data_IF_385585141852
#
_entry.id   IF_385585141852
#
_cell.length_a   1.000
_cell.length_b   1.000
_cell.length_c   1.000
_cell.angle_alpha   90.00
_cell.angle_beta   90.00
_cell.angle_gamma   90.00
#
_symmetry.space_group_name_H-M   'P 1'
#
loop_
_entity.id
_entity.type
_entity.pdbx_description
1 polymer ?
#
# COMPACT_ATOMS: atom_id res chain seq x y z
N UNK A 1 -16.04 6.06 -3.89
CA UNK A 1 -14.43 5.13 -3.47
C UNK A 1 -13.69 4.24 -4.70
N UNK A 2 -12.50 4.61 -4.33
CA UNK A 2 -11.61 4.13 -5.58
C UNK A 2 -10.73 2.95 -4.90
N UNK A 3 -10.71 1.89 -5.75
CA UNK A 3 -9.80 0.52 -5.28
C UNK A 3 -8.58 0.73 -5.81
N UNK A 4 -7.26 0.30 -5.25
CA UNK A 4 -6.10 0.39 -6.15
C UNK A 4 -5.34 -0.80 -6.37
N UNK A 5 -4.62 -1.49 -7.00
CA UNK A 5 -3.19 -1.86 -7.28
C UNK A 5 -2.13 -1.55 -7.83
N UNK A 6 -1.17 -1.83 -7.05
CA UNK A 6 0.58 -1.33 -7.58
C UNK A 6 1.24 -2.27 -7.93
N UNK A 7 2.37 -2.17 -8.99
CA UNK A 7 2.94 -2.97 -9.93
C UNK A 7 4.34 -2.49 -10.47
N UNK A 8 5.33 -2.87 -10.42
CA UNK A 8 6.00 -2.89 -11.09
C UNK A 8 6.16 -3.22 -12.63
N UNK A 9 5.44 -3.84 -12.93
CA UNK A 9 4.29 -4.69 -14.15
C UNK A 9 3.38 -3.96 -15.03
N UNK A 10 3.91 -2.61 -16.31
CA UNK A 10 3.17 -1.78 -16.75
C UNK A 10 1.96 -2.78 -17.76
N UNK A 11 1.93 -3.50 -18.12
CA UNK A 11 1.25 -4.32 -18.92
C UNK A 11 0.03 -5.53 -18.71
N UNK A 12 -0.41 -4.76 -17.26
CA UNK A 12 -1.23 -5.69 -16.56
C UNK A 12 -2.57 -5.73 -17.20
N UNK A 13 -2.69 -6.07 -18.24
CA UNK A 13 -4.48 -6.44 -19.13
C UNK A 13 -5.90 -6.74 -17.84
N UNK A 14 -5.09 -8.19 -17.06
CA UNK A 14 -5.83 -8.93 -16.49
C UNK A 14 -5.33 -9.56 -15.16
N UNK A 15 -5.89 -9.03 -13.87
CA UNK A 15 -5.38 -9.40 -12.46
C UNK A 15 -6.15 -10.69 -12.76
N UNK A 16 -5.39 -12.10 -12.68
CA UNK A 16 -5.91 -13.37 -12.06
C UNK A 16 -5.46 -13.53 -10.91
N UNK A 17 -6.66 -14.45 -10.17
CA UNK A 17 -6.22 -15.04 -8.60
C UNK A 17 -4.96 -15.29 -8.13
N UNK A 18 -4.46 -14.94 -7.22
CA UNK A 18 -2.69 -15.31 -6.96
C UNK A 18 -2.50 -15.71 -5.61
N UNK A 19 -1.93 -17.09 -5.10
CA UNK A 19 -1.79 -16.79 -3.89
C UNK A 19 -0.64 -16.20 -3.55
N UNK A 20 -0.60 -16.11 -2.07
CA UNK A 20 0.66 -15.09 -1.70
C UNK A 20 1.76 -15.69 -1.91
N UNK A 21 3.14 -15.54 -1.96
CA UNK A 21 4.40 -16.10 -2.37
C UNK A 21 4.81 -16.75 -1.27
N UNK A 22 4.80 -15.91 0.12
CA UNK A 22 5.22 -16.36 1.47
C UNK A 22 3.63 -16.83 2.86
N UNK A 23 3.49 -18.07 2.64
CA UNK A 23 2.08 -17.71 3.26
C UNK A 23 2.48 -16.57 4.93
N UNK A 24 0.90 -16.56 5.62
CA UNK A 24 1.67 -15.71 6.83
C UNK A 24 0.51 -16.38 7.36
N UNK A 25 0.93 -16.53 8.55
CA UNK A 25 -0.11 -16.81 9.88
C UNK A 25 -1.18 -16.08 9.75
N UNK A 26 -2.64 -16.58 10.11
CA UNK A 26 -3.78 -15.85 9.71
C UNK A 26 -4.15 -16.87 10.79
N UNK A 27 -5.11 -15.03 12.07
CA UNK A 27 -6.30 -15.78 12.66
C UNK A 27 -7.28 -16.82 12.23
N UNK A 28 -7.58 -18.15 12.81
CA UNK A 28 -8.62 -18.99 12.87
C UNK A 28 -9.96 -18.30 11.89
N UNK A 29 -9.76 -19.00 10.72
CA UNK A 29 -11.33 -18.72 9.38
C UNK A 29 -10.75 -17.83 8.99
N UNK A 30 -9.41 -17.25 8.72
CA UNK A 30 -8.91 -16.24 7.69
C UNK A 30 -7.63 -16.89 7.18
N UNK A 31 -7.42 -18.07 7.05
CA UNK A 31 -6.38 -18.97 6.48
C UNK A 31 -6.82 -19.15 4.39
N UNK A 32 -7.74 -18.64 4.28
CA UNK A 32 -8.56 -18.46 2.95
C UNK A 32 -7.40 -17.29 2.64
N UNK A 33 -6.98 -16.41 3.10
CA UNK A 33 -6.13 -15.11 2.92
C UNK A 33 -4.73 -15.49 2.20
N UNK A 34 -4.24 -16.58 2.44
CA UNK A 34 -3.39 -17.04 1.98
C UNK A 34 -3.61 -17.80 0.33
N UNK A 35 -5.05 -17.87 0.26
CA UNK A 35 -5.17 -18.62 -0.95
C UNK A 35 -5.30 -17.46 -2.42
N UNK A 36 -5.61 -18.03 -3.68
CA UNK A 36 -5.84 -17.36 -4.62
C UNK A 36 -6.48 -16.56 -4.80
N UNK A 37 -5.85 -15.03 -4.71
CA UNK A 37 -7.03 -13.49 -4.75
C UNK A 37 -5.95 -12.41 -5.24
N UNK A 38 -6.97 -11.88 -6.06
CA UNK A 38 -6.73 -10.22 -6.53
C UNK A 38 -7.00 -9.50 -5.54
N UNK A 39 -5.73 -8.59 -4.70
CA UNK A 39 -5.38 -7.65 -3.96
C UNK A 39 -5.73 -6.37 -4.06
N UNK A 40 -6.56 -5.85 -3.33
CA UNK A 40 -6.32 -4.16 -3.71
C UNK A 40 -6.24 -3.38 -2.40
N UNK A 41 -6.07 -2.07 -2.73
CA UNK A 41 -5.81 -0.65 -1.35
C UNK A 41 -6.31 0.31 -1.76
N UNK A 42 -7.48 0.79 -0.62
CA UNK A 42 -8.37 2.15 -0.97
C UNK A 42 -7.47 3.54 -0.99
N UNK A 43 -8.03 4.27 -1.49
CA UNK A 43 -7.48 5.38 -2.13
C UNK A 43 -6.96 6.18 -0.87
N UNK A 44 -7.40 5.89 0.43
CA UNK A 44 -6.74 7.05 1.37
C UNK A 44 -5.35 6.16 2.43
N UNK A 45 -5.43 4.75 1.59
CA UNK A 45 -4.16 3.95 2.45
C UNK A 45 -3.00 3.69 0.80
N UNK A 46 -3.36 4.22 -0.20
CA UNK A 46 -2.53 4.30 -1.61
C UNK A 46 -1.25 4.15 -1.07
N UNK A 47 -1.22 5.10 -0.22
CA UNK A 47 0.72 5.37 0.76
C UNK A 47 1.42 3.86 0.68
N UNK A 48 0.65 3.35 1.36
CA UNK A 48 1.45 1.87 1.78
C UNK A 48 2.39 1.57 0.35
N UNK A 49 1.97 1.46 -0.61
CA UNK A 49 2.60 1.10 -2.14
C UNK A 49 3.19 2.17 -2.77
N UNK A 50 3.49 3.21 -2.55
CA UNK A 50 4.23 4.15 -3.10
C UNK A 50 6.15 3.82 -3.08
N UNK A 51 6.43 2.76 -3.05
CA UNK A 51 7.49 2.16 -2.87
C UNK A 51 7.71 1.09 -3.96
N UNK A 52 9.53 1.16 -3.83
CA UNK A 52 9.93 0.23 -4.78
C UNK A 52 9.64 -1.21 -4.10
N UNK A 53 9.50 -2.56 -5.05
CA UNK A 53 8.47 -3.63 -3.91
C UNK A 53 9.06 -4.14 -3.08
N UNK A 54 10.73 -4.10 -3.34
CA UNK A 54 11.86 -4.65 -2.09
C UNK A 54 12.27 -3.51 -0.84
N UNK A 55 11.54 -2.65 -1.27
CA UNK A 55 11.73 -1.81 0.02
C UNK A 55 11.45 -1.78 1.00
N UNK A 56 12.50 -2.29 2.35
CA UNK A 56 11.65 -1.69 3.43
C UNK A 56 10.81 -0.94 4.41
N UNK A 57 9.94 -1.05 4.84
CA UNK A 57 9.19 0.31 5.37
C UNK A 57 8.26 0.03 6.62
N UNK A 58 8.44 1.11 7.19
CA UNK A 58 7.35 1.16 8.78
C UNK A 58 6.38 2.58 8.23
N UNK A 59 5.30 1.73 8.35
CA UNK A 59 3.75 2.82 7.80
C UNK A 59 3.11 2.86 9.32
N UNK A 60 2.83 4.66 9.93
CA UNK A 60 2.08 4.87 10.77
C UNK A 60 1.19 5.57 10.45
N UNK A 61 0.09 5.40 11.08
CA UNK A 61 -1.34 6.30 10.95
C UNK A 61 -1.92 6.20 12.28
N UNK A 62 -2.52 6.87 12.53
CA UNK A 62 -3.76 7.29 13.41
C UNK A 62 -4.77 6.33 13.44
N UNK A 63 -5.36 5.56 14.41
CA UNK A 63 -6.70 5.18 14.33
C UNK A 63 -7.53 5.98 14.83
N UNK A 64 -8.97 5.98 14.89
CA UNK A 64 -10.01 6.84 15.30
C UNK A 64 -10.14 6.96 17.26
N UNK A 65 -9.52 5.90 17.35
CA UNK A 65 -8.82 5.57 19.08
C UNK A 65 -8.05 6.00 19.37
N UNK A 66 -7.09 6.67 18.68
CA UNK A 66 -5.72 6.87 18.98
C UNK A 66 -5.91 8.59 19.45
N UNK A 67 -5.27 8.84 20.96
CA UNK A 67 -5.43 9.92 21.54
C UNK A 67 -4.71 11.24 20.55
N UNK A 68 -4.63 12.35 20.67
CA UNK A 68 -4.45 13.05 19.77
C UNK A 68 -3.29 13.60 20.40
N UNK A 69 -2.91 13.69 21.65
CA UNK A 69 -1.42 14.05 22.14
C UNK A 69 -0.66 12.85 21.54
N UNK A 70 -1.01 11.63 21.22
CA UNK A 70 -0.32 10.54 20.80
C UNK A 70 0.38 11.13 19.13
N UNK A 71 -1.38 11.07 18.86
CA UNK A 71 -1.41 11.75 16.73
C UNK A 71 -0.38 12.55 17.06
N UNK A 72 -0.69 13.70 17.70
CA UNK A 72 0.28 15.09 17.30
C UNK A 72 1.72 14.74 17.66
N UNK A 73 2.17 13.77 18.82
CA UNK A 73 3.71 13.09 19.39
C UNK A 73 4.36 12.36 17.97
N UNK A 74 3.49 12.25 17.28
CA UNK A 74 3.93 10.62 16.14
C UNK A 74 4.07 11.30 14.96
N UNK A 75 3.17 11.64 14.48
CA UNK A 75 2.98 12.51 12.84
C UNK A 75 2.99 13.98 12.79
N UNK A 76 2.53 14.59 14.00
CA UNK A 76 2.17 16.48 13.48
C UNK A 76 1.01 16.70 13.39
N UNK A 77 1.57 17.08 11.89
CA UNK A 77 0.19 17.74 10.84
C UNK A 77 0.09 17.10 9.55
N UNK A 78 0.60 15.67 10.16
CA UNK A 78 0.88 14.71 8.52
C UNK A 78 -0.55 13.86 9.29
N UNK A 79 -1.40 13.30 8.43
CA UNK A 79 -1.92 12.16 8.43
C UNK A 79 -1.41 10.97 8.88
N UNK A 80 -0.43 10.56 8.07
CA UNK A 80 0.38 9.04 8.24
C UNK A 80 2.30 9.71 7.80
N UNK A 81 3.12 8.58 8.30
CA UNK A 81 3.93 8.77 8.00
C UNK A 81 4.86 7.29 7.54
N UNK A 82 5.48 7.26 6.63
CA UNK A 82 6.36 6.28 5.92
C UNK A 82 8.06 6.65 6.43
N UNK A 83 7.95 5.56 6.73
CA UNK A 83 9.55 5.17 7.41
C UNK A 83 10.37 4.02 6.56
N UNK A 84 11.30 4.75 5.98
CA UNK A 84 12.67 4.10 4.57
C UNK A 84 13.73 4.53 5.13
N UNK A 85 14.94 3.44 4.75
CA UNK A 85 16.43 3.49 5.41
C UNK A 85 16.47 4.76 4.52
N UNK A 86 17.32 4.89 4.39
CA UNK A 86 18.64 6.51 3.73
C UNK A 86 19.20 5.56 2.08
N UNK A 87 19.50 4.46 2.29
CA UNK A 87 19.65 3.62 1.22
C UNK A 87 18.76 3.94 -0.14
N UNK A 88 17.28 3.57 -0.02
CA UNK A 88 15.67 4.05 -0.63
C UNK A 88 15.79 5.07 -1.17
N UNK A 89 16.57 6.11 -0.51
CA UNK A 89 15.82 7.48 -1.18
C UNK A 89 16.27 7.59 -2.53
N UNK A 90 17.46 7.59 -3.23
CA UNK A 90 17.98 7.20 -4.62
C UNK A 90 17.07 6.80 -5.57
N UNK A 91 15.96 5.55 -5.41
CA UNK A 91 15.72 4.79 -5.74
C UNK A 91 14.53 4.61 -5.44
N UNK A 92 13.91 5.57 -4.71
CA UNK A 92 12.38 5.67 -5.02
C UNK A 92 12.14 7.54 -5.84
N UNK A 93 13.24 8.26 -5.58
CA UNK A 93 13.60 9.22 -6.54
C UNK A 93 13.77 8.68 -8.08
N UNK A 94 13.92 7.83 -8.43
CA UNK A 94 14.56 7.26 -9.71
C UNK A 94 13.40 6.40 -10.24
N UNK A 95 13.00 5.53 -9.64
CA UNK A 95 12.27 4.62 -10.23
C UNK A 95 10.31 4.76 -10.20
N UNK A 96 9.86 4.24 -11.24
CA UNK A 96 8.47 4.06 -11.53
C UNK A 96 7.77 2.78 -11.27
N UNK A 97 6.57 3.00 -10.50
CA UNK A 97 5.57 2.26 -10.36
C UNK A 97 4.35 2.45 -11.00
N UNK A 98 3.12 1.23 -11.11
CA UNK A 98 2.07 1.47 -11.83
C UNK A 98 0.66 1.41 -11.12
N UNK A 99 0.36 2.15 -10.57
CA UNK A 99 -0.83 2.31 -10.59
C UNK A 99 -2.15 2.00 -11.14
N UNK A 100 -2.75 0.66 -10.92
CA UNK A 100 -4.01 0.04 -11.16
C UNK A 100 -5.41 0.59 -10.71
N UNK A 101 -6.36 1.48 -11.11
CA UNK A 101 -7.79 1.66 -10.79
C UNK A 101 -8.55 0.58 -10.93
N UNK A 102 -9.30 -0.43 -9.94
CA UNK A 102 -10.00 -1.51 -9.71
C UNK A 102 -11.41 -1.48 -9.73
N UNK A 103 -12.43 -1.99 -10.27
CA UNK A 103 -13.53 -1.45 -9.63
C UNK A 103 -13.47 -1.92 -8.44
N UNK A 104 -14.79 -1.46 -8.03
CA UNK A 104 -15.37 -2.29 -6.36
C UNK A 104 -16.64 -3.29 -6.68
N UNK A 105 -17.07 -3.74 -7.59
CA UNK A 105 -17.40 -4.62 -7.96
C UNK A 105 -16.62 -5.76 -7.82
N UNK A 106 -17.37 -7.03 -6.80
CA UNK A 106 -16.71 -8.46 -6.61
C UNK A 106 -14.99 -8.23 -5.70
N UNK A 107 -15.21 -6.93 -4.86
CA UNK A 107 -14.50 -7.10 -3.91
C UNK A 107 -14.92 -6.63 -3.05
N UNK A 108 -14.12 -7.92 -1.45
CA UNK A 108 -14.68 -7.72 0.05
C UNK A 108 -13.88 -7.33 0.49
N UNK A 109 -14.10 -6.33 1.26
CA UNK A 109 -13.39 -5.88 2.62
C UNK A 109 -13.30 -6.10 3.70
N UNK A 110 -12.06 -6.33 4.07
CA UNK A 110 -11.38 -6.98 4.58
C UNK A 110 -11.33 -7.02 6.32
N UNK A 111 -11.84 -5.47 6.72
CA UNK A 111 -11.32 -4.47 7.78
C UNK A 111 -9.91 -4.35 8.37
N UNK A 112 -9.53 -4.86 7.84
CA UNK A 112 -8.09 -5.02 8.20
C UNK A 112 -6.90 -4.40 7.35
N UNK A 113 -6.55 -3.17 7.48
CA UNK A 113 -5.54 -2.08 7.12
C UNK A 113 -5.83 -1.44 5.76
N UNK A 114 -7.51 -1.26 5.58
CA UNK A 114 -8.13 -1.09 4.04
C UNK A 114 -7.84 -2.01 2.95
N UNK A 115 -7.49 -3.10 3.10
CA UNK A 115 -7.73 -4.29 2.18
C UNK A 115 -8.41 -4.76 1.85
N UNK A 116 -8.44 -4.85 0.21
CA UNK A 116 -9.92 -5.38 -0.25
C UNK A 116 -9.09 -6.34 -1.02
N UNK A 117 -10.30 -7.83 -1.13
CA UNK A 117 -9.65 -8.80 -2.07
C UNK A 117 -10.98 -9.27 -3.02
N UNK A 118 -10.68 -9.59 -4.35
CA UNK A 118 -11.65 -10.64 -4.95
C UNK A 118 -11.08 -12.11 -5.46
N UNK A 119 -11.94 -12.91 -5.25
CA UNK A 119 -11.80 -14.18 -5.59
C UNK A 119 -11.72 -14.91 -7.30
N UNK A 120 -12.25 -13.44 -7.89
CA UNK A 120 -12.32 -14.06 -9.42
C UNK A 120 -10.96 -13.01 -10.25
N UNK A 121 -11.10 -12.92 -11.58
CA UNK A 121 -10.24 -11.83 -12.33
C UNK A 121 -10.94 -10.97 -12.38
N UNK A 122 -9.80 -9.98 -12.53
CA UNK A 122 -10.17 -8.38 -12.32
C UNK A 122 -9.60 -7.85 -13.71
N UNK A 123 -10.44 -7.02 -14.10
CA UNK A 123 -9.39 -5.68 -15.28
C UNK A 123 -9.98 -4.86 -14.80
N UNK A 124 -8.08 -4.22 -14.84
CA UNK A 124 -8.34 -2.52 -14.28
C UNK A 124 -9.13 -1.61 -15.50
N UNK A 125 -9.94 -0.51 -14.18
CA UNK A 125 -9.98 0.44 -15.14
C UNK A 125 -9.49 1.36 -16.05
N UNK A 126 -8.23 1.64 -14.91
CA UNK A 126 -6.91 2.53 -15.63
C UNK A 126 -5.84 2.41 -15.30
N UNK A 127 -4.62 3.33 -15.64
CA UNK A 127 -3.49 2.54 -15.26
C UNK A 127 -3.33 4.25 -15.10
N UNK A 128 -1.89 4.11 -14.38
CA UNK A 128 -1.14 5.80 -14.02
C UNK A 128 -0.05 5.56 -13.48
N UNK A 129 1.20 5.19 -14.80
CA UNK A 129 2.72 5.30 -14.64
C UNK A 129 2.78 6.51 -13.22
N UNK A 130 3.41 6.69 -11.90
CA UNK A 130 4.16 6.87 -11.02
C UNK A 130 5.43 6.91 -10.81
N UNK A 131 6.33 7.97 -11.03
CA UNK A 131 7.52 8.33 -11.16
C UNK A 131 7.80 9.43 -10.16
N UNK A 132 9.13 9.75 -9.72
CA UNK A 132 9.49 10.35 -8.41
C UNK A 132 8.73 10.11 -7.33
N UNK A 133 8.55 8.79 -6.58
CA UNK A 133 7.75 8.20 -5.47
C UNK A 133 8.19 9.33 -3.98
N UNK A 134 9.39 9.99 -4.26
CA UNK A 134 9.79 10.17 -2.99
C UNK A 134 8.41 11.66 -2.73
N UNK A 135 8.38 12.37 -3.72
CA UNK A 135 7.19 13.36 -3.89
C UNK A 135 5.62 13.07 -3.91
N UNK A 136 5.31 11.66 -4.08
CA UNK A 136 4.05 11.93 -3.82
C UNK A 136 3.41 11.64 -2.53
N UNK A 137 4.25 11.64 -1.39
CA UNK A 137 3.60 11.78 0.09
C UNK A 137 2.79 12.78 0.63
N UNK A 138 3.75 13.64 0.25
CA UNK A 138 3.35 15.17 0.67
C UNK A 138 1.92 15.49 0.08
N UNK A 139 1.72 15.37 -1.23
CA UNK A 139 0.54 15.82 -1.57
C UNK A 139 -0.43 14.88 -0.79
N UNK A 140 -0.50 13.53 -0.37
CA UNK A 140 -1.31 12.71 0.02
C UNK A 140 -1.38 13.05 1.86
N UNK A 141 -0.65 14.13 2.30
CA UNK A 141 -0.48 14.65 3.66
C UNK A 141 0.04 13.48 4.31
N UNK A 142 1.00 12.22 3.47
CA UNK A 142 2.12 11.61 4.30
C UNK A 142 3.28 12.03 4.36
N UNK A 143 4.32 12.07 5.68
CA UNK A 143 5.50 12.28 5.70
C UNK A 143 6.15 11.21 5.26
N UNK A 144 7.55 11.68 4.58
CA UNK A 144 8.58 10.64 3.96
C UNK A 144 9.45 10.89 4.96
N UNK A 145 9.51 9.55 6.13
CA UNK A 145 11.37 10.09 6.72
C UNK A 145 12.19 9.00 6.31
N UNK A 146 13.27 9.15 5.86
CA UNK A 146 14.25 8.00 6.24
C UNK A 146 15.34 8.40 7.15
N UNK A 147 15.74 7.17 7.67
CA UNK A 147 16.62 7.07 8.73
C UNK A 147 17.49 6.13 8.35
N UNK A 148 18.39 5.81 9.64
CA UNK A 148 19.33 5.19 9.31
C UNK A 148 19.24 3.41 9.09
N UNK A 149 18.32 3.19 10.09
CA UNK A 149 18.18 1.14 10.03
C UNK A 149 16.46 1.48 10.69
N UNK A 150 15.73 0.38 9.92
CA UNK A 150 14.74 0.25 10.71
C UNK A 150 14.45 -1.01 11.48
N UNK A 151 15.46 -1.88 11.96
CA UNK A 151 16.17 -2.79 13.08
C UNK A 151 16.70 -2.39 14.13
N UNK A 152 16.61 -0.81 14.50
CA UNK A 152 17.48 -0.84 15.39
C UNK A 152 16.77 -0.56 16.63
#
# INVERSE_FOLDING_TARGET
MCLFHFSDDPDIAVFEPRPVRIPSIRPPGREWLNGPLVWAIDGDHDFMYLFPRDCPRILIWAKPETPETERRRWLGEWRAAAFIEHQWLKRLSAETIHRYEMPTEGFENLDDASMWVARRRVIPMARTAISRLDQEFAPRGVELRAVDSLWR
#
